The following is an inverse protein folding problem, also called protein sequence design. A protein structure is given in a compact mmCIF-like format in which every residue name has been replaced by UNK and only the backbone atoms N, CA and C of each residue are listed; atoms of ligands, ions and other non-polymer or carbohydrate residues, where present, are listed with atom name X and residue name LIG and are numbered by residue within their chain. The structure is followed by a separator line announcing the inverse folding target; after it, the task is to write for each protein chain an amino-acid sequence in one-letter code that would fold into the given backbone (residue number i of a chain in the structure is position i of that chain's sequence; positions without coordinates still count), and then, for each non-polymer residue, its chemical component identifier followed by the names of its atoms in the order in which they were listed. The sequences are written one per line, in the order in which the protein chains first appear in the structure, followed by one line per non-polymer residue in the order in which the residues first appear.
data_IF_082077833348
#
_entry.id   IF_082077833348
#
_cell.length_a   1.000
_cell.length_b   1.000
_cell.length_c   1.000
_cell.angle_alpha   90.00
_cell.angle_beta   90.00
_cell.angle_gamma   90.00
#
_symmetry.space_group_name_H-M   'P 1'
#
loop_
_entity.id
_entity.type
_entity.pdbx_description
1 polymer ?
#
# COMPACT_ATOMS: atom_id res chain seq x y z
N UNK A 1 -18.20 51.46 43.37
CA UNK A 1 -18.08 50.41 44.06
C UNK A 1 -18.85 48.83 42.99
N UNK A 2 -17.98 48.05 42.14
CA UNK A 2 -18.53 47.12 41.64
C UNK A 2 -17.92 47.03 40.23
N UNK A 3 -16.58 46.16 40.37
CA UNK A 3 -16.13 45.54 39.61
C UNK A 3 -16.81 44.15 39.42
N UNK A 4 -16.79 43.61 38.59
CA UNK A 4 -17.64 42.63 38.24
C UNK A 4 -16.40 41.18 37.81
N UNK A 5 -15.96 40.62 38.44
CA UNK A 5 -14.92 39.82 38.02
C UNK A 5 -15.76 38.52 37.18
N UNK A 6 -15.77 38.65 35.96
CA UNK A 6 -16.18 37.64 34.95
C UNK A 6 -14.89 36.15 35.47
N UNK A 7 -15.64 35.50 36.06
CA UNK A 7 -15.04 34.44 36.19
C UNK A 7 -15.25 33.26 35.07
N UNK A 8 -14.00 33.05 33.97
CA UNK A 8 -13.93 32.63 33.42
C UNK A 8 -13.41 30.83 33.21
N UNK A 9 -14.58 29.68 33.85
CA UNK A 9 -14.45 28.95 33.88
C UNK A 9 -13.88 28.33 32.58
N UNK A 10 -12.82 28.03 33.01
CA UNK A 10 -12.08 27.07 32.09
C UNK A 10 -11.96 25.73 32.86
N UNK A 11 -13.19 24.64 31.69
CA UNK A 11 -13.03 23.59 32.00
C UNK A 11 -11.84 22.59 31.41
N UNK A 12 -10.66 22.97 32.15
CA UNK A 12 -9.36 21.83 32.03
C UNK A 12 -10.02 20.59 32.57
N UNK A 13 -10.75 19.48 31.62
CA UNK A 13 -10.81 18.35 32.10
C UNK A 13 -9.10 17.57 32.31
N UNK A 14 -8.99 17.58 33.68
CA UNK A 14 -8.03 16.93 34.36
C UNK A 14 -8.08 15.19 34.20
N UNK A 15 -7.67 15.29 32.69
CA UNK A 15 -7.39 13.10 32.90
C UNK A 15 -6.19 13.13 33.84
N UNK A 16 -7.11 12.54 34.49
CA UNK A 16 -6.18 11.71 35.71
C UNK A 16 -4.67 11.46 35.13
N UNK A 17 -3.29 12.04 35.94
CA UNK A 17 -2.48 11.87 35.78
C UNK A 17 -1.84 10.21 36.16
N UNK A 18 -2.20 9.30 35.26
CA UNK A 18 -1.86 8.13 35.31
C UNK A 18 -1.82 7.79 34.27
N UNK A 19 0.25 7.31 34.25
CA UNK A 19 0.77 6.61 32.78
C UNK A 19 -0.01 7.04 31.89
N UNK A 20 0.57 8.31 31.76
CA UNK A 20 0.76 8.27 30.12
C UNK A 20 1.98 8.09 29.79
N UNK A 21 1.85 6.61 28.96
CA UNK A 21 3.19 5.78 28.73
C UNK A 21 3.82 6.62 27.79
N UNK A 22 5.08 6.88 27.99
CA UNK A 22 6.43 7.50 26.76
C UNK A 22 6.16 7.49 25.74
N UNK A 23 5.29 6.02 25.23
CA UNK A 23 4.98 5.50 23.47
C UNK A 23 3.70 6.85 23.19
N UNK A 24 2.91 6.93 24.06
CA UNK A 24 1.49 7.67 23.89
C UNK A 24 2.27 9.27 23.90
N UNK A 25 3.20 9.56 24.43
CA UNK A 25 3.69 11.12 24.36
C UNK A 25 4.45 11.40 23.04
N UNK A 26 5.00 10.56 22.70
CA UNK A 26 5.70 10.45 21.04
C UNK A 26 4.90 10.36 20.07
N UNK A 27 3.66 9.41 20.13
CA UNK A 27 3.10 9.82 19.14
C UNK A 27 2.10 10.45 19.05
N UNK A 28 1.57 11.38 20.08
CA UNK A 28 0.72 12.46 20.21
C UNK A 28 1.39 14.04 19.73
N UNK A 29 2.94 13.64 20.10
CA UNK A 29 3.82 14.67 19.62
C UNK A 29 4.13 13.98 17.93
N UNK A 30 4.22 13.26 16.97
CA UNK A 30 3.99 13.02 15.93
C UNK A 30 3.08 13.13 15.04
N UNK A 31 1.79 13.08 15.54
CA UNK A 31 0.26 13.42 15.07
C UNK A 31 0.73 15.37 15.41
N UNK A 32 0.74 15.96 16.37
CA UNK A 32 1.16 17.53 16.29
C UNK A 32 2.20 18.08 15.08
N UNK A 33 3.32 17.22 14.76
CA UNK A 33 4.26 17.81 14.10
C UNK A 33 3.77 17.61 12.81
N UNK A 34 3.18 16.63 12.48
CA UNK A 34 2.21 15.99 11.01
C UNK A 34 1.27 17.26 11.11
N UNK A 35 0.63 17.43 12.08
CA UNK A 35 -0.53 18.97 11.39
C UNK A 35 0.17 19.77 11.21
N UNK A 36 1.41 20.68 11.97
CA UNK A 36 1.99 21.44 11.13
C UNK A 36 2.37 22.02 10.22
N UNK A 37 3.29 20.16 10.04
CA UNK A 37 3.70 20.21 8.43
C UNK A 37 2.00 20.23 7.26
N UNK A 38 1.12 19.74 7.58
CA UNK A 38 -0.13 20.01 6.61
C UNK A 38 -0.17 21.35 6.51
N UNK A 39 -0.58 22.11 7.49
CA UNK A 39 -1.02 23.11 8.39
C UNK A 39 -0.52 24.21 7.04
N UNK A 40 0.99 24.19 7.41
CA UNK A 40 1.68 25.15 7.23
C UNK A 40 2.66 25.50 5.98
N UNK A 41 2.22 23.68 5.27
CA UNK A 41 2.36 24.20 3.81
C UNK A 41 1.90 24.79 2.94
N UNK A 42 2.91 25.38 2.20
CA UNK A 42 2.26 26.51 1.37
C UNK A 42 1.62 25.50 -0.06
N UNK A 43 2.04 24.27 -0.66
CA UNK A 43 1.03 23.84 -1.40
C UNK A 43 0.24 22.49 -0.79
N UNK A 44 -1.44 22.55 -1.04
CA UNK A 44 -1.89 22.22 -0.51
C UNK A 44 -2.64 20.94 -1.71
N UNK A 45 -1.89 19.96 -1.85
CA UNK A 45 -2.48 18.81 -2.32
C UNK A 45 -4.01 18.57 -1.53
N UNK A 46 -5.13 18.00 -2.35
CA UNK A 46 -6.59 17.55 -2.28
C UNK A 46 -6.45 16.10 -1.81
N UNK A 47 -5.87 15.60 -2.34
CA UNK A 47 -6.24 14.13 -1.91
C UNK A 47 -5.31 13.87 -0.25
N UNK A 48 -4.18 14.27 0.06
CA UNK A 48 -3.38 14.16 0.98
C UNK A 48 -3.92 14.91 1.67
N UNK A 49 -4.53 15.92 1.76
CA UNK A 49 -5.29 16.96 2.91
C UNK A 49 -6.69 16.21 3.15
N UNK A 50 -7.83 15.41 2.23
CA UNK A 50 -8.78 14.78 2.39
C UNK A 50 -8.49 13.35 3.35
N UNK A 51 -6.99 12.88 3.08
CA UNK A 51 -6.93 11.38 3.72
C UNK A 51 -6.61 11.74 4.85
N UNK A 52 -5.60 12.66 5.07
CA UNK A 52 -5.55 13.15 7.04
C UNK A 52 -6.70 13.71 7.91
N UNK A 53 -7.72 14.54 6.82
CA UNK A 53 -8.38 15.04 7.83
C UNK A 53 -9.54 14.12 8.49
N UNK A 54 -9.94 12.80 7.28
CA UNK A 54 -11.10 12.12 7.58
C UNK A 54 -9.93 10.88 8.32
N UNK A 55 -8.88 10.79 8.44
CA UNK A 55 -7.86 10.24 9.57
C UNK A 55 -8.02 10.57 10.76
N UNK A 56 -7.63 11.59 10.88
CA UNK A 56 -7.38 12.63 12.17
C UNK A 56 -8.98 12.58 12.98
N UNK A 57 -9.91 13.22 12.09
CA UNK A 57 -11.44 13.21 12.44
C UNK A 57 -11.76 11.37 13.08
N UNK A 58 -11.44 10.33 12.36
CA UNK A 58 -11.89 9.19 12.93
C UNK A 58 -10.67 9.07 14.24
N UNK A 59 -9.93 9.23 14.12
CA UNK A 59 -9.35 9.20 15.73
C UNK A 59 -9.31 9.98 16.62
N UNK A 60 -9.45 11.21 16.65
CA UNK A 60 -10.27 12.08 17.56
C UNK A 60 -11.54 11.06 17.83
N UNK A 61 -12.80 10.95 17.35
CA UNK A 61 -14.38 10.21 17.82
C UNK A 61 -14.07 9.26 18.36
N UNK A 62 -12.64 8.40 18.50
CA UNK A 62 -12.77 7.14 18.83
C UNK A 62 -12.74 6.08 17.89
N UNK A 63 -13.23 6.42 16.14
CA UNK A 63 -13.42 5.05 15.42
C UNK A 63 -12.52 4.57 15.34
N UNK A 64 -11.10 4.93 15.14
CA UNK A 64 -9.91 4.21 14.91
C UNK A 64 -9.24 4.75 16.20
N UNK A 65 -8.77 3.72 17.10
CA UNK A 65 -7.43 3.54 17.86
C UNK A 65 -6.35 3.30 17.73
N UNK A 66 -5.37 4.16 18.24
CA UNK A 66 -4.38 3.69 17.85
C UNK A 66 -3.72 2.82 18.89
N UNK A 67 -2.79 1.77 18.87
CA UNK A 67 -2.21 0.78 19.56
C UNK A 67 -0.92 0.94 19.29
N UNK A 68 0.19 0.79 20.43
CA UNK A 68 1.35 0.16 20.20
C UNK A 68 1.31 -1.54 20.21
N UNK A 69 2.36 -1.71 19.01
CA UNK A 69 2.40 -3.40 19.11
C UNK A 69 4.09 -3.38 19.02
N UNK A 70 4.65 -4.01 19.59
CA UNK A 70 6.06 -4.37 19.68
C UNK A 70 5.98 -5.34 18.67
N UNK A 71 5.19 -6.69 18.00
CA UNK A 71 5.72 -7.65 17.03
C UNK A 71 5.88 -6.97 16.23
N UNK A 72 5.39 -5.97 15.95
CA UNK A 72 5.37 -5.18 14.06
C UNK A 72 6.99 -5.05 13.95
N UNK A 73 7.29 -4.50 12.44
CA UNK A 73 8.45 -5.07 11.90
C UNK A 73 9.47 -3.67 12.86
N UNK A 74 10.57 -3.90 12.56
CA UNK A 74 11.40 -2.74 12.64
C UNK A 74 12.12 -2.38 11.57
N UNK A 75 11.94 -1.90 10.57
CA UNK A 75 12.51 -1.53 9.27
C UNK A 75 10.64 -0.83 8.83
N UNK A 76 11.21 0.05 7.30
CA UNK A 76 10.35 0.57 7.38
C UNK A 76 9.08 0.18 6.53
N UNK A 77 9.28 -1.23 6.58
CA UNK A 77 8.09 -1.73 5.70
C UNK A 77 7.48 -2.84 7.17
N UNK A 78 6.16 -2.77 7.51
CA UNK A 78 5.56 -3.29 8.23
C UNK A 78 5.47 -2.77 9.64
N UNK A 79 5.86 -1.50 10.40
CA UNK A 79 6.50 -0.55 11.05
C UNK A 79 4.91 -0.02 11.82
N UNK A 80 4.11 0.09 10.50
CA UNK A 80 2.70 0.50 10.99
C UNK A 80 1.16 -0.25 10.11
N UNK A 81 0.45 -0.55 10.49
CA UNK A 81 -0.88 -0.75 9.77
C UNK A 81 -2.05 -0.92 10.48
N UNK A 82 -2.88 -1.03 9.38
CA UNK A 82 -4.28 -0.22 10.11
C UNK A 82 -4.59 -2.31 10.19
N UNK A 83 -4.99 -2.49 11.01
CA UNK A 83 -5.76 -3.53 11.98
C UNK A 83 -7.10 -3.76 12.20
N UNK A 84 -8.12 -5.09 11.65
CA UNK A 84 -9.28 -4.95 11.73
C UNK A 84 -9.99 -6.05 12.41
N UNK A 85 -11.15 -5.86 12.95
CA UNK A 85 -12.35 -6.82 13.29
C UNK A 85 -12.70 -7.35 11.98
N UNK A 86 -13.54 -8.50 11.80
CA UNK A 86 -13.99 -8.90 10.36
C UNK A 86 -15.03 -8.41 10.37
N UNK A 87 -15.69 -7.66 10.78
CA UNK A 87 -17.13 -6.91 11.04
C UNK A 87 -16.82 -5.30 10.76
N UNK A 88 -15.17 -5.20 10.93
CA UNK A 88 -14.84 -4.01 10.42
C UNK A 88 -15.54 -2.84 11.92
N UNK A 89 -16.10 -3.46 13.44
CA UNK A 89 -16.56 -2.68 13.94
C UNK A 89 -15.41 -2.27 14.81
N UNK A 90 -13.97 -2.43 14.55
CA UNK A 90 -12.81 -1.69 15.57
C UNK A 90 -11.57 -2.09 14.49
N UNK A 91 -11.09 -0.95 14.55
CA UNK A 91 -10.23 -0.46 13.71
C UNK A 91 -9.12 -0.13 14.57
N UNK A 92 -7.95 -0.10 14.33
CA UNK A 92 -6.90 -0.07 15.03
C UNK A 92 -5.63 0.62 13.97
N UNK A 93 -5.25 1.57 14.01
CA UNK A 93 -3.94 2.22 13.63
C UNK A 93 -2.51 1.57 14.41
N UNK A 94 -2.46 -0.01 14.15
CA UNK A 94 -1.15 -0.03 14.86
C UNK A 94 0.36 0.73 14.51
N UNK A 95 0.73 0.55 15.32
CA UNK A 95 2.65 1.27 15.19
C UNK A 95 3.59 0.83 16.06
N UNK A 96 4.72 0.24 15.82
CA UNK A 96 5.64 -0.81 16.48
C UNK A 96 7.00 0.41 16.47
N UNK A 97 8.26 -0.30 17.32
CA UNK A 97 9.25 0.92 17.62
C UNK A 97 10.40 1.02 16.48
N UNK A 98 10.11 0.71 15.43
CA UNK A 98 10.39 1.62 14.63
C UNK A 98 9.67 2.77 13.96
N UNK A 99 8.42 3.48 14.36
CA UNK A 99 8.00 4.46 14.56
C UNK A 99 8.80 5.28 15.72
N UNK A 100 8.14 5.28 16.57
CA UNK A 100 9.09 5.09 17.63
C UNK A 100 10.46 5.55 17.78
N UNK A 101 11.41 5.06 17.33
CA UNK A 101 12.72 5.16 17.32
C UNK A 101 13.07 5.94 16.19
N UNK A 102 12.37 5.89 15.00
CA UNK A 102 13.16 6.26 13.87
C UNK A 102 12.73 7.99 14.21
N UNK A 103 11.54 8.67 14.55
CA UNK A 103 10.87 9.76 14.57
C UNK A 103 12.09 10.60 15.13
N UNK A 104 13.08 10.28 16.06
CA UNK A 104 13.55 11.61 16.84
C UNK A 104 14.90 11.58 15.88
N UNK A 105 15.88 10.66 15.09
CA UNK A 105 16.47 11.17 13.92
C UNK A 105 15.97 11.23 13.01
N UNK A 106 14.76 11.17 12.26
CA UNK A 106 13.99 11.21 10.72
C UNK A 106 12.71 10.84 10.54
N UNK A 107 12.34 12.45 11.30
CA UNK A 107 10.86 12.92 11.47
C UNK A 107 9.73 12.57 10.21
N UNK A 108 10.72 13.25 9.39
CA UNK A 108 9.89 12.89 7.94
C UNK A 108 9.33 12.05 7.49
N UNK A 109 10.54 10.21 7.34
CA UNK A 109 9.69 9.42 7.07
C UNK A 109 8.44 8.79 7.53
N UNK A 110 8.54 9.10 9.45
CA UNK A 110 7.25 8.75 10.28
C UNK A 110 6.71 9.09 10.06
N UNK A 111 6.62 10.60 9.41
CA UNK A 111 5.07 11.73 8.71
C UNK A 111 4.89 10.94 7.40
N UNK A 112 5.46 10.30 6.74
CA UNK A 112 5.19 10.13 5.61
C UNK A 112 4.01 8.53 5.67
N UNK A 113 4.98 7.45 6.68
CA UNK A 113 4.20 6.25 6.72
C UNK A 113 2.96 6.26 7.48
N UNK A 114 2.89 7.72 8.28
CA UNK A 114 1.34 7.78 9.39
C UNK A 114 0.40 8.41 7.90
N UNK A 115 1.06 8.86 7.00
CA UNK A 115 0.02 9.15 5.49
C UNK A 115 -0.46 7.91 4.75
N UNK A 116 0.38 7.13 4.39
CA UNK A 116 0.52 5.98 4.04
C UNK A 116 -1.10 4.92 4.74
N UNK A 117 -0.53 5.29 6.30
CA UNK A 117 -1.65 4.33 6.97
C UNK A 117 -3.37 5.28 6.71
N UNK A 118 -3.28 6.89 6.59
CA UNK A 118 -4.15 7.37 6.88
C UNK A 118 -5.01 6.78 5.25
N UNK A 119 -4.17 6.68 4.19
CA UNK A 119 -4.90 6.03 2.87
C UNK A 119 -5.45 4.96 3.38
N UNK A 120 -5.22 4.12 3.99
CA UNK A 120 -5.99 3.04 4.57
C UNK A 120 -7.21 3.05 4.97
N UNK A 121 -6.96 4.44 6.04
CA UNK A 121 -8.42 4.41 7.12
C UNK A 121 -9.69 5.20 6.05
N UNK A 122 -8.77 6.30 5.30
CA UNK A 122 -9.55 6.53 4.03
C UNK A 122 -10.53 5.97 3.53
N UNK A 123 -9.73 5.09 2.80
CA UNK A 123 -10.29 4.05 2.34
C UNK A 123 -11.02 3.14 2.68
N UNK A 124 -10.71 2.15 3.94
CA UNK A 124 -11.94 1.90 4.79
C UNK A 124 -13.44 2.76 4.86
N UNK A 125 -13.46 3.90 5.36
CA UNK A 125 -14.65 4.66 5.19
C UNK A 125 -15.27 4.89 4.29
N UNK A 126 -14.62 5.31 2.94
CA UNK A 126 -14.97 5.37 1.83
C UNK A 126 -15.85 4.59 0.96
N UNK A 127 -14.95 3.49 0.80
CA UNK A 127 -14.98 2.28 0.04
C UNK A 127 -14.95 1.17 1.09
N UNK A 128 -15.79 0.92 2.38
CA UNK A 128 -16.06 -0.15 2.92
C UNK A 128 -15.98 -1.29 2.31
N UNK A 129 -17.08 -1.98 0.76
CA UNK A 129 -17.42 -3.21 0.56
C UNK A 129 -15.93 -3.41 -0.04
N UNK A 130 -15.23 -2.66 -0.82
CA UNK A 130 -14.17 -3.08 -1.84
C UNK A 130 -12.97 -3.20 -0.60
N UNK A 131 -13.01 -2.46 0.49
CA UNK A 131 -11.95 -2.75 1.32
C UNK A 131 -12.12 -4.23 2.26
N UNK A 132 -13.23 -4.64 2.22
CA UNK A 132 -13.60 -5.83 2.73
C UNK A 132 -13.69 -6.94 1.60
N UNK A 133 -13.42 -6.57 0.15
CA UNK A 133 -13.65 -7.56 -0.78
C UNK A 133 -11.29 -7.68 -0.50
N UNK A 134 -10.75 -6.84 -0.56
CA UNK A 134 -9.63 -7.07 -0.93
C UNK A 134 -8.59 -8.15 0.01
N UNK A 135 -9.42 -8.27 1.13
CA UNK A 135 -9.00 -9.55 2.47
C UNK A 135 -9.04 -10.77 1.36
N UNK A 136 -9.75 -10.96 0.46
CA UNK A 136 -10.12 -12.09 -0.41
C UNK A 136 -9.14 -11.98 -1.87
N UNK A 137 -9.67 -10.57 -2.25
CA UNK A 137 -9.00 -10.92 -3.98
C UNK A 137 -7.93 -9.87 -3.58
N UNK A 138 -6.63 -10.22 -3.95
CA UNK A 138 -5.42 -9.83 -3.97
C UNK A 138 -5.41 -8.61 -5.12
N UNK A 139 -5.62 -8.70 -6.49
CA UNK A 139 -6.02 -7.32 -7.06
C UNK A 139 -6.12 -5.97 -6.30
N UNK A 140 -7.50 -5.87 -5.83
CA UNK A 140 -8.28 -5.25 -4.89
C UNK A 140 -7.11 -4.90 -3.76
N UNK A 141 -6.90 -5.42 -3.10
CA UNK A 141 -5.22 -5.43 -2.37
C UNK A 141 -4.19 -4.57 -3.02
N UNK A 142 -3.71 -5.24 -3.71
CA UNK A 142 -2.30 -4.69 -4.33
C UNK A 142 -3.22 -3.37 -5.19
N UNK A 143 -4.35 -2.83 -5.47
CA UNK A 143 -4.66 -1.14 -5.68
C UNK A 143 -4.71 -0.71 -4.30
N UNK A 144 -5.49 -0.67 -3.25
CA UNK A 144 -5.35 -0.12 -2.24
C UNK A 144 -4.11 0.13 -1.48
N UNK A 145 -2.84 -0.68 -2.21
CA UNK A 145 -1.52 -0.69 -1.45
C UNK A 145 -0.65 0.15 -2.11
N UNK A 146 -1.18 0.77 -3.17
CA UNK A 146 -0.56 1.44 -4.23
C UNK A 146 -1.04 2.88 -4.37
N UNK A 147 -2.44 2.96 -4.14
CA UNK A 147 -3.19 4.18 -3.55
C UNK A 147 -2.46 4.54 -2.52
N UNK A 148 -2.45 4.00 -1.32
CA UNK A 148 -1.11 4.56 -0.49
C UNK A 148 -0.07 4.94 -0.60
N UNK A 149 0.67 4.41 -0.99
CA UNK A 149 2.49 4.63 -1.90
C UNK A 149 2.05 5.65 -2.52
N UNK A 150 0.94 6.09 -3.32
CA UNK A 150 0.65 7.51 -4.61
C UNK A 150 0.66 8.37 -3.37
N UNK A 151 -0.28 8.44 -2.38
CA UNK A 151 -0.62 9.51 -1.18
C UNK A 151 0.40 9.94 -0.22
N UNK A 152 1.21 8.67 0.05
CA UNK A 152 2.54 8.49 0.76
C UNK A 152 3.61 9.50 -0.18
N UNK A 153 3.32 9.41 -1.28
CA UNK A 153 4.49 9.99 -2.52
C UNK A 153 4.14 11.47 -2.61
N UNK A 154 2.94 11.68 -2.89
CA UNK A 154 2.01 13.17 -2.95
C UNK A 154 2.67 13.90 -1.75
N UNK A 155 2.86 13.49 -0.63
CA UNK A 155 2.91 14.04 0.60
C UNK A 155 3.97 14.56 1.01
N UNK A 156 5.24 13.62 0.09
CA UNK A 156 6.57 13.88 0.31
C UNK A 156 7.01 14.57 -0.60
N UNK A 157 6.71 14.64 -1.32
CA UNK A 157 6.94 15.69 -2.67
C UNK A 157 6.43 17.13 -2.39
N UNK A 158 5.32 17.30 -2.38
CA UNK A 158 4.24 18.92 -1.93
C UNK A 158 4.36 18.93 -0.33
N UNK A 159 5.00 18.39 0.62
CA UNK A 159 4.67 18.54 1.86
C UNK A 159 6.29 18.76 2.25
N UNK A 160 6.89 17.38 2.37
CA UNK A 160 8.27 17.39 2.86
C UNK A 160 9.39 17.77 1.85
N UNK A 161 9.33 18.11 0.65
CA UNK A 161 10.61 18.37 0.01
C UNK A 161 10.96 19.53 0.10
N UNK A 162 9.72 20.57 -0.03
CA UNK A 162 10.59 22.28 -0.37
C UNK A 162 11.28 22.42 0.92
N UNK A 163 10.82 22.08 2.14
CA UNK A 163 11.42 22.19 3.40
C UNK A 163 12.68 21.12 4.00
N UNK A 164 12.57 20.17 3.79
CA UNK A 164 13.93 18.94 3.68
C UNK A 164 14.30 18.11 3.10
N UNK A 165 15.84 17.72 3.19
CA UNK A 165 16.75 17.11 2.22
C UNK A 165 15.96 15.37 2.47
N UNK A 166 15.82 15.05 1.48
CA UNK A 166 15.04 13.98 0.95
C UNK A 166 15.98 12.75 1.18
N UNK A 167 15.66 11.66 2.22
CA UNK A 167 16.40 10.41 1.81
C UNK A 167 16.24 9.77 0.51
N UNK A 168 17.19 9.02 0.42
CA UNK A 168 17.41 7.67 -1.01
C UNK A 168 15.98 7.00 -1.38
N UNK A 169 15.35 6.53 -0.12
CA UNK A 169 13.75 6.10 -0.40
C UNK A 169 12.91 7.35 -0.77
N UNK A 170 13.07 7.93 0.13
CA UNK A 170 11.93 9.29 -0.31
C UNK A 170 11.97 10.13 -1.65
N UNK A 171 13.41 10.32 -2.35
CA UNK A 171 13.90 10.23 -3.40
C UNK A 171 13.20 9.54 -4.60
N UNK A 172 13.83 8.18 -4.08
CA UNK A 172 12.87 7.23 -5.08
C UNK A 172 11.42 7.03 -5.39
N UNK A 173 10.59 7.03 -4.64
CA UNK A 173 9.44 7.32 -4.32
C UNK A 173 8.77 8.36 -5.29
N UNK A 174 9.53 9.91 -4.60
CA UNK A 174 9.57 10.99 -5.45
C UNK A 174 9.55 11.10 -6.95
N UNK A 175 10.49 10.37 -7.36
CA UNK A 175 11.15 9.52 -8.87
C UNK A 175 10.56 9.05 -9.84
N UNK A 176 9.42 8.36 -9.09
CA UNK A 176 8.44 7.32 -10.09
C UNK A 176 6.86 7.85 -10.10
N UNK A 177 6.21 8.85 -8.92
CA UNK A 177 5.03 9.90 -9.32
C UNK A 177 4.88 10.06 -10.59
N UNK A 178 5.86 10.08 -11.71
CA UNK A 178 5.42 10.34 -13.32
C UNK A 178 5.04 9.20 -13.65
N UNK A 179 5.46 8.24 -13.74
CA UNK A 179 5.29 7.03 -14.26
C UNK A 179 4.29 6.23 -13.45
N UNK A 180 3.38 6.90 -12.47
CA UNK A 180 2.00 6.12 -12.13
C UNK A 180 2.50 4.66 -11.07
N UNK A 181 4.07 4.97 -10.43
CA UNK A 181 4.43 4.25 -9.41
C UNK A 181 4.53 2.76 -9.86
N UNK A 182 5.08 2.37 -11.05
CA UNK A 182 5.14 1.62 -11.84
C UNK A 182 6.72 0.93 -10.97
N UNK A 183 7.91 1.51 -11.18
CA UNK A 183 8.71 1.04 -10.68
C UNK A 183 8.92 0.54 -9.24
N UNK A 184 8.40 1.79 -8.20
CA UNK A 184 7.50 1.41 -6.91
C UNK A 184 6.87 -0.14 -6.69
N UNK A 185 5.60 0.30 -7.68
CA UNK A 185 5.24 -1.25 -7.30
C UNK A 185 5.90 -2.45 -7.43
N UNK A 186 7.12 -2.32 -9.00
CA UNK A 186 7.52 -2.98 -8.68
C UNK A 186 8.71 -3.74 -7.96
N UNK A 187 9.08 -2.75 -7.24
CA UNK A 187 10.03 -3.31 -6.00
C UNK A 187 9.47 -3.43 -4.72
N UNK A 188 8.58 -2.84 -4.47
CA UNK A 188 7.64 -3.40 -2.98
C UNK A 188 6.39 -4.16 -3.21
N UNK A 189 6.08 -4.19 -4.03
CA UNK A 189 5.04 -5.10 -3.81
C UNK A 189 5.20 -6.39 -4.91
N UNK A 190 6.28 -6.58 -5.46
CA UNK A 190 6.94 -7.72 -6.76
C UNK A 190 5.32 -7.16 -7.11
N UNK A 191 5.10 -6.61 -7.66
CA UNK A 191 4.27 -6.20 -9.30
C UNK A 191 4.29 -5.09 -10.11
N UNK A 192 4.26 -6.04 -11.09
CA UNK A 192 3.91 -5.21 -12.16
C UNK A 192 2.43 -4.53 -12.30
N UNK A 193 2.26 -3.21 -11.92
CA UNK A 193 1.33 -2.71 -12.06
C UNK A 193 0.09 -2.66 -13.27
N UNK A 194 0.88 -2.54 -14.31
CA UNK A 194 0.25 -2.26 -15.67
C UNK A 194 0.33 -3.77 -16.09
N UNK A 195 0.79 -4.98 -16.04
CA UNK A 195 -0.01 -6.05 -16.46
C UNK A 195 -1.08 -6.42 -15.38
N UNK A 196 -0.92 -6.18 -14.08
CA UNK A 196 -2.36 -6.31 -13.58
C UNK A 196 -3.55 -5.57 -14.02
N UNK A 197 -3.17 -4.22 -14.32
CA UNK A 197 -4.66 -3.87 -15.26
C UNK A 197 -4.84 -4.14 -16.19
N UNK A 198 -4.13 -4.63 -16.73
CA UNK A 198 -3.70 -5.42 -18.87
C UNK A 198 -4.90 -6.49 -18.58
N UNK A 199 -4.74 -7.43 -17.42
CA UNK A 199 -5.68 -8.41 -16.95
C UNK A 199 -6.46 -8.47 -16.43
N UNK A 200 -6.75 -7.68 -15.41
CA UNK A 200 -8.13 -7.21 -14.71
C UNK A 200 -9.00 -6.40 -15.41
N UNK A 201 -8.58 -5.28 -16.81
CA UNK A 201 -9.36 -5.23 -17.47
C UNK A 201 -10.30 -5.94 -18.84
N UNK A 202 -10.09 -7.14 -18.67
CA UNK A 202 -10.39 -8.30 -19.53
C UNK A 202 -11.62 -8.75 -18.95
N UNK A 203 -12.12 -9.19 -17.72
CA UNK A 203 -13.55 -9.09 -17.18
C UNK A 203 -14.53 -7.96 -17.73
N UNK A 204 -13.99 -6.68 -17.92
CA UNK A 204 -15.20 -5.78 -18.81
C UNK A 204 -15.05 -6.20 -20.43
N UNK A 205 -14.26 -6.84 -20.81
CA UNK A 205 -14.29 -7.08 -22.41
C UNK A 205 -15.63 -7.16 -23.17
N UNK A 206 -15.93 -6.52 -24.14
CA UNK A 206 -17.36 -7.19 -24.90
C UNK A 206 -17.28 -8.71 -25.55
N UNK A 207 -16.31 -9.21 -25.61
CA UNK A 207 -15.97 -10.43 -26.01
C UNK A 207 -16.49 -11.49 -25.35
N UNK A 208 -17.21 -12.68 -25.70
CA UNK A 208 -17.57 -14.01 -25.49
C UNK A 208 -16.31 -14.68 -24.58
N UNK A 209 -16.71 -15.70 -23.11
CA UNK A 209 -15.80 -16.21 -23.05
C UNK A 209 -14.49 -17.00 -23.10
N UNK A 210 -14.90 -17.77 -23.80
CA UNK A 210 -13.50 -18.42 -24.16
C UNK A 210 -12.54 -17.72 -25.45
N UNK A 211 -13.15 -16.18 -25.81
CA UNK A 211 -11.95 -15.05 -26.64
C UNK A 211 -11.63 -14.57 -25.31
N UNK A 212 -11.88 -14.12 -24.28
CA UNK A 212 -11.58 -13.31 -23.03
C UNK A 212 -10.30 -14.42 -22.50
N UNK A 213 -10.69 -15.44 -22.84
CA UNK A 213 -9.92 -16.65 -21.72
C UNK A 213 -8.61 -16.66 -22.58
N UNK A 214 -8.98 -17.14 -24.13
CA UNK A 214 -8.22 -16.72 -25.05
C UNK A 214 -6.79 -15.33 -25.18
N UNK A 215 -6.83 -14.36 -24.73
CA UNK A 215 -6.43 -13.23 -24.43
C UNK A 215 -5.64 -13.14 -23.59
N UNK A 216 -6.73 -13.58 -22.39
CA UNK A 216 -5.26 -14.30 -20.93
C UNK A 216 -3.94 -15.36 -21.35
N UNK A 217 -4.73 -15.92 -22.31
CA UNK A 217 -3.66 -17.01 -22.17
C UNK A 217 -2.17 -16.42 -23.61
N UNK A 218 -2.76 -15.78 -24.47
CA UNK A 218 -2.09 -14.71 -24.97
C UNK A 218 -1.02 -14.02 -24.70
N UNK A 219 -1.64 -13.23 -23.27
CA UNK A 219 -0.85 -12.70 -22.51
C UNK A 219 0.48 -12.97 -22.02
N UNK A 220 0.03 -14.25 -21.19
CA UNK A 220 1.06 -15.19 -20.78
C UNK A 220 2.18 -15.82 -21.82
N UNK A 221 1.69 -15.80 -22.77
CA UNK A 221 2.83 -16.56 -23.68
C UNK A 221 3.18 -15.53 -24.66
N UNK A 222 3.26 -14.11 -24.60
CA UNK A 222 4.04 -13.26 -24.88
C UNK A 222 4.93 -12.75 -23.81
N UNK A 223 4.73 -12.77 -22.29
CA UNK A 223 5.65 -12.46 -21.31
C UNK A 223 6.73 -13.48 -21.74
N UNK A 224 6.58 -14.99 -21.79
CA UNK A 224 7.46 -16.00 -21.94
C UNK A 224 8.05 -15.63 -23.29
N UNK A 225 7.90 -15.43 -24.35
CA UNK A 225 8.32 -14.70 -25.38
C UNK A 225 9.79 -13.62 -25.26
N UNK A 226 8.73 -12.71 -24.67
CA UNK A 226 9.83 -11.68 -23.87
C UNK A 226 10.40 -11.71 -22.92
N UNK A 227 10.27 -12.73 -22.08
CA UNK A 227 11.26 -13.26 -21.18
C UNK A 227 13.11 -13.57 -21.71
N UNK A 228 13.47 -12.71 -21.08
CA UNK A 228 15.14 -13.06 -21.21
C UNK A 228 15.89 -13.09 -20.26
N UNK A 229 15.93 -13.79 -19.33
CA UNK A 229 16.65 -13.87 -17.99
C UNK A 229 18.31 -13.49 -18.32
N UNK A 230 18.98 -13.67 -19.65
CA UNK A 230 20.13 -13.66 -19.62
C UNK A 230 20.07 -11.87 -20.05
N UNK A 231 19.42 -10.86 -20.39
CA UNK A 231 19.34 -9.98 -21.45
C UNK A 231 20.24 -8.99 -20.32
N UNK A 232 21.38 -8.96 -21.39
CA UNK A 232 22.71 -8.03 -20.58
C UNK A 232 22.75 -6.88 -19.76
N UNK A 233 21.85 -6.65 -20.10
CA UNK A 233 21.91 -4.53 -19.80
C UNK A 233 22.05 -3.91 -18.63
N UNK A 234 21.27 -4.34 -17.75
CA UNK A 234 21.22 -4.37 -16.20
C UNK A 234 20.53 -5.35 -15.26
N UNK A 235 20.82 -5.18 -13.80
CA UNK A 235 20.14 -6.48 -12.91
C UNK A 235 18.71 -5.43 -12.30
N UNK A 236 18.59 -4.64 -12.79
CA UNK A 236 17.34 -3.78 -12.33
C UNK A 236 15.97 -4.44 -13.73
N UNK A 237 16.69 -4.36 -14.90
CA UNK A 237 16.02 -5.01 -16.34
C UNK A 237 15.61 -6.69 -16.21
N UNK A 238 16.39 -7.33 -15.49
CA UNK A 238 16.49 -8.59 -15.18
C UNK A 238 15.76 -8.65 -14.07
N UNK A 239 15.09 -7.85 -12.99
CA UNK A 239 14.38 -8.09 -11.94
C UNK A 239 12.97 -7.50 -12.34
N UNK A 240 12.85 -6.78 -12.85
CA UNK A 240 11.59 -6.14 -14.11
C UNK A 240 11.06 -7.29 -14.50
N UNK A 241 12.09 -7.71 -15.80
CA UNK A 241 11.20 -9.11 -16.72
C UNK A 241 10.49 -10.08 -15.27
N UNK A 242 11.77 -10.33 -14.49
CA UNK A 242 10.71 -11.51 -13.42
C UNK A 242 10.08 -11.45 -12.75
N UNK A 243 9.62 -10.18 -12.25
CA UNK A 243 8.67 -9.50 -11.67
C UNK A 243 7.28 -9.35 -12.52
N UNK A 244 7.34 -9.15 -13.87
CA UNK A 244 6.63 -8.98 -14.88
C UNK A 244 5.94 -10.86 -14.89
N UNK A 245 6.59 -11.78 -14.64
CA UNK A 245 6.42 -13.10 -15.15
C UNK A 245 5.92 -13.22 -13.99
N UNK A 246 6.40 -13.04 -12.85
CA UNK A 246 5.77 -13.69 -11.28
C UNK A 246 4.48 -12.99 -10.70
N UNK A 247 4.63 -11.74 -11.80
CA UNK A 247 2.82 -11.20 -11.10
C UNK A 247 1.55 -11.76 -12.23
N UNK A 248 2.16 -11.90 -13.26
CA UNK A 248 0.96 -13.08 -14.22
C UNK A 248 0.79 -14.11 -13.30
N UNK A 249 1.24 -14.85 -12.86
CA UNK A 249 1.75 -16.37 -11.71
C UNK A 249 0.83 -15.93 -10.67
N UNK A 250 1.10 -14.50 -9.86
CA UNK A 250 0.49 -14.05 -8.62
C UNK A 250 -1.05 -14.26 -9.07
N UNK A 251 -1.72 -13.53 -10.14
CA UNK A 251 -3.21 -12.64 -10.34
C UNK A 251 -3.52 -13.73 -11.12
N UNK A 252 -3.19 -14.45 -11.75
CA UNK A 252 -3.89 -15.16 -12.71
C UNK A 252 -5.39 -16.16 -12.92
N UNK A 253 -5.30 -16.27 -11.50
CA UNK A 253 -6.54 -17.31 -10.79
C UNK A 253 -7.98 -16.01 -10.50
N UNK A 254 -7.22 -14.99 -9.55
CA UNK A 254 -8.34 -13.76 -9.72
C UNK A 254 -8.60 -13.16 -11.12
N UNK A 255 -7.88 -13.12 -11.69
CA UNK A 255 -8.08 -12.40 -13.13
C UNK A 255 -9.08 -13.44 -14.31
N UNK A 256 -8.78 -14.91 -13.74
CA UNK A 256 -9.71 -15.70 -14.64
C UNK A 256 -10.62 -16.06 -14.03
N UNK A 257 -11.10 -15.91 -12.66
CA UNK A 257 -12.17 -16.14 -11.97
C UNK A 257 -13.53 -14.93 -11.99
N UNK A 258 -12.41 -13.49 -12.24
CA UNK A 258 -13.34 -12.42 -12.86
C UNK A 258 -14.01 -12.51 -13.88
N UNK A 259 -12.84 -13.05 -14.96
CA UNK A 259 -13.54 -12.85 -16.35
C UNK A 259 -14.72 -14.31 -16.44
N UNK A 260 -14.50 -15.56 -15.66
CA UNK A 260 -15.30 -16.12 -16.06
C UNK A 260 -17.00 -15.89 -15.02
N UNK A 261 -16.89 -15.01 -14.38
CA UNK A 261 -17.99 -14.77 -13.16
C UNK A 261 -18.56 -13.60 -13.88
N UNK A 262 -17.84 -12.70 -14.57
CA UNK A 262 -18.69 -11.75 -15.49
C UNK A 262 -19.23 -11.90 -16.56
N UNK A 263 -18.88 -12.92 -17.47
CA UNK A 263 -19.46 -13.88 -18.61
C UNK A 263 -20.53 -14.57 -17.72
N UNK A 264 -21.07 -14.73 -16.65
CA UNK A 264 -21.85 -16.22 -16.73
C UNK A 264 -23.23 -15.38 -16.21
N UNK A 265 -24.26 -16.18 -16.86
CA UNK A 265 -25.32 -15.73 -15.77
C UNK A 265 -25.74 -15.64 -14.71
N UNK A 266 -25.30 -16.72 -13.80
CA UNK A 266 -25.29 -16.31 -12.38
C UNK A 266 -24.09 -16.06 -11.75
N UNK A 267 -23.61 -15.31 -10.93
CA UNK A 267 -22.60 -15.63 -9.53
C UNK A 267 -21.93 -16.88 -9.39
N UNK A 268 -20.83 -17.00 -9.66
CA UNK A 268 -19.98 -17.52 -9.07
C UNK A 268 -19.58 -17.94 -7.70
N UNK A 269 -19.43 -18.90 -7.10
CA UNK A 269 -19.16 -18.85 -5.62
C UNK A 269 -17.19 -19.15 -5.49
N UNK A 270 -16.73 -18.30 -5.01
CA UNK A 270 -15.30 -18.95 -5.12
C UNK A 270 -14.72 -19.73 -4.56
N UNK A 271 -15.00 -20.90 -3.91
CA UNK A 271 -14.86 -22.23 -3.53
C UNK A 271 -16.16 -23.35 -4.71
N UNK A 272 -16.44 -22.81 -5.59
CA UNK A 272 -17.07 -23.71 -6.93
C UNK A 272 -16.51 -23.47 -7.89
N UNK A 273 -15.39 -22.46 -8.05
CA UNK A 273 -14.25 -21.69 -9.63
C UNK A 273 -12.96 -23.34 -9.22
N UNK A 274 -12.85 -23.73 -10.79
CA UNK A 274 -11.79 -24.65 -10.48
C UNK A 274 -10.69 -23.95 -11.68
N UNK A 275 -9.64 -23.88 -11.18
CA UNK A 275 -8.76 -23.20 -12.54
C UNK A 275 -8.47 -24.42 -13.54
N UNK A 276 -8.63 -26.21 -12.93
CA UNK A 276 -8.17 -27.06 -13.88
C UNK A 276 -9.15 -26.89 -14.96
N UNK A 277 -10.25 -26.73 -15.09
CA UNK A 277 -11.14 -26.51 -15.66
C UNK A 277 -10.62 -25.40 -17.35
N UNK A 278 -9.79 -25.05 -17.37
CA UNK A 278 -8.85 -24.22 -18.05
C UNK A 278 -7.59 -24.50 -18.62
N UNK A 279 -7.29 -25.93 -19.29
CA UNK A 279 -5.95 -25.89 -19.07
C UNK A 279 -4.96 -25.01 -20.03
N UNK A 280 -5.54 -24.42 -21.24
CA UNK A 280 -4.92 -23.42 -21.78
C UNK A 280 -4.22 -22.78 -21.23
N UNK A 281 -4.76 -22.25 -19.80
CA UNK A 281 -4.24 -21.34 -18.83
C UNK A 281 -3.51 -21.86 -18.36
N UNK A 282 -3.44 -23.40 -17.43
CA UNK A 282 -2.55 -23.96 -16.97
C UNK A 282 -1.54 -24.34 -17.34
N UNK A 283 -1.39 -24.51 -18.26
CA UNK A 283 0.19 -25.02 -19.12
C UNK A 283 0.97 -23.38 -19.37
N UNK A 284 0.10 -22.70 -19.71
CA UNK A 284 0.83 -21.38 -19.55
C UNK A 284 1.46 -20.98 -18.00
N UNK A 285 0.47 -21.00 -17.09
CA UNK A 285 0.87 -20.96 -15.67
C UNK A 285 2.47 -21.96 -15.52
N UNK A 286 2.21 -23.07 -16.44
CA UNK A 286 3.34 -23.92 -15.44
C UNK A 286 4.76 -23.77 -16.06
N UNK A 287 4.51 -23.05 -17.13
CA UNK A 287 5.82 -22.58 -18.07
C UNK A 287 6.50 -21.56 -17.49
N UNK A 288 5.69 -20.52 -16.91
CA UNK A 288 6.02 -19.21 -16.40
C UNK A 288 6.26 -19.80 -15.01
N UNK A 289 5.96 -20.61 -13.99
CA UNK A 289 6.30 -20.85 -13.10
C UNK A 289 7.64 -21.81 -12.98
N UNK A 290 7.94 -22.39 -13.71
CA UNK A 290 9.33 -23.16 -14.54
C UNK A 290 10.32 -22.18 -14.40
N UNK A 291 9.96 -21.34 -14.83
CA UNK A 291 10.61 -19.97 -15.42
C UNK A 291 11.09 -19.01 -13.83
N UNK A 292 10.30 -18.99 -13.45
CA UNK A 292 10.43 -18.13 -12.00
C UNK A 292 11.10 -19.25 -10.66
N UNK A 293 10.96 -20.49 -11.22
CA UNK A 293 12.10 -21.45 -9.93
C UNK A 293 13.11 -21.47 -10.13
N UNK A 294 13.85 -21.67 -11.44
CA UNK A 294 14.99 -21.66 -11.94
C UNK A 294 15.77 -20.27 -11.54
N UNK A 295 15.24 -18.89 -11.62
CA UNK A 295 15.74 -17.66 -11.50
C UNK A 295 15.42 -17.14 -10.39
N UNK A 296 15.06 -17.83 -9.68
CA UNK A 296 14.72 -17.14 -7.43
C UNK A 296 15.57 -16.32 -7.51
N UNK A 297 16.61 -16.72 -7.39
CA UNK A 297 17.78 -15.71 -6.89
C UNK A 297 17.92 -14.37 -7.64
N UNK A 298 17.10 -14.23 -8.46
CA UNK A 298 16.68 -12.89 -9.22
C UNK A 298 16.51 -11.58 -7.88
N UNK A 299 15.50 -12.55 -7.41
CA UNK A 299 14.68 -11.99 -5.71
C UNK A 299 16.02 -11.12 -5.03
N UNK A 300 17.29 -11.68 -4.91
CA UNK A 300 18.55 -10.99 -4.05
C UNK A 300 18.73 -9.97 -4.35
N UNK A 301 18.55 -8.99 -5.45
CA UNK A 301 19.00 -7.91 -6.31
C UNK A 301 17.98 -6.80 -5.28
N UNK A 302 16.78 -7.18 -5.35
CA UNK A 302 15.17 -6.56 -4.07
C UNK A 302 16.04 -6.14 -3.08
N UNK A 303 16.35 -7.12 -2.50
CA UNK A 303 16.50 -7.48 -1.27
C UNK A 303 17.89 -6.62 -1.02
N UNK A 304 18.79 -6.78 -1.71
CA UNK A 304 19.89 -5.90 -1.59
C UNK A 304 19.68 -3.75 -1.52
N UNK A 305 18.63 -3.42 -2.54
CA UNK A 305 17.77 -2.41 -2.71
C UNK A 305 17.21 -1.90 -1.71
N UNK A 306 16.12 -3.10 -1.00
CA UNK A 306 15.63 -2.76 0.19
C UNK A 306 16.61 -2.63 1.33
N UNK A 307 17.52 -3.27 1.91
CA UNK A 307 18.26 -2.80 2.58
C UNK A 307 19.40 -1.98 2.43
N UNK A 308 19.67 -1.70 1.51
CA UNK A 308 20.32 -0.06 1.14
C UNK A 308 19.43 0.93 1.85
N UNK A 309 18.28 1.11 1.98
CA UNK A 309 17.25 2.38 1.89
C UNK A 309 17.10 1.92 3.18
N UNK A 310 16.98 0.77 3.93
CA UNK A 310 16.52 0.57 5.46
C UNK A 310 18.06 0.87 5.88
N UNK A 311 19.56 0.61 5.63
CA UNK A 311 20.08 1.12 6.44
C UNK A 311 20.50 2.65 6.22
N UNK A 312 19.62 3.51 5.79
CA UNK A 312 19.74 4.99 5.99
C UNK A 312 19.23 5.33 7.21
N UNK A 313 18.33 4.46 7.90
CA UNK A 313 17.36 5.08 8.90
C UNK A 313 17.98 4.58 10.37
N UNK A 314 18.91 3.64 10.50
CA UNK A 314 19.51 2.93 12.13
C UNK A 314 20.66 3.51 12.11
#
# INVERSE_FOLDING_TARGET
MKKTLLLIIITLYTIPYSYCNETEIVINKILHDLELTIKNSQTKNEYVQNCYDLAIKCIKNGEVTMAYDSTLSKSLYGCCAIGTSEDLSKVQLKFGNFVIDTYKKHPTIVQAILIHEFQHIYDLKTKPELFKISFSNQVEKLYFDIDALVVETMFINDYLKPNNELSPFEKYLCSDLKNNMVSVSTLFENADINLVHQMDALDNSDQNLDKTIDELVNIGKNLLIEYDPNNSDNNWAKYCNFTTLNTFNRYYKQALYDIVNSKSKKPIQPNEFNVEDFPKVVEVVESIKTHLETNIGILQFKNKIVENFENYYH
#
